data_IF_250172184230
#
_entry.id   IF_250172184230
#
_cell.length_a   1.000
_cell.length_b   1.000
_cell.length_c   1.000
_cell.angle_alpha   90.00
_cell.angle_beta   90.00
_cell.angle_gamma   90.00
#
_symmetry.space_group_name_H-M   'P 1'
#
loop_
_entity.id
_entity.type
_entity.pdbx_description
1 polymer ?
#
# COMPACT_ATOMS: atom_id res chain seq x y z
N UNK A 1 15.24 -17.53 28.84
CA UNK A 1 15.67 -17.64 27.13
C UNK A 1 15.62 -16.27 26.47
N UNK A 2 16.76 -15.95 25.65
CA UNK A 2 17.22 -14.85 24.92
C UNK A 2 16.31 -15.57 23.40
N UNK A 3 15.78 -14.96 22.70
CA UNK A 3 15.45 -14.94 21.30
C UNK A 3 16.24 -14.52 21.07
N UNK A 4 16.99 -15.38 20.18
CA UNK A 4 18.25 -14.50 19.28
C UNK A 4 17.61 -13.65 18.22
N UNK A 5 17.50 -12.73 18.35
CA UNK A 5 17.40 -11.18 17.11
C UNK A 5 18.20 -11.77 15.89
N UNK A 6 18.01 -12.02 14.84
CA UNK A 6 17.94 -12.80 14.05
C UNK A 6 18.94 -10.87 13.58
N UNK A 7 20.63 -11.44 13.08
CA UNK A 7 20.90 -10.15 13.27
C UNK A 7 20.43 -9.55 11.55
N UNK A 8 20.41 -8.06 11.61
CA UNK A 8 19.85 -7.33 10.75
C UNK A 8 20.62 -7.10 10.08
N UNK A 9 20.60 -7.67 8.77
CA UNK A 9 21.30 -7.45 7.25
C UNK A 9 21.09 -6.00 7.24
N UNK A 10 22.22 -5.67 6.79
CA UNK A 10 22.54 -4.09 6.86
C UNK A 10 21.64 -3.47 5.54
N UNK A 11 20.61 -3.82 5.25
CA UNK A 11 19.77 -3.22 4.15
C UNK A 11 19.11 -1.94 4.94
N UNK A 12 19.01 -0.81 4.10
CA UNK A 12 18.08 -0.07 4.02
C UNK A 12 16.45 -0.60 3.89
N UNK A 13 15.66 0.00 4.93
CA UNK A 13 14.13 -0.19 5.40
C UNK A 13 13.89 -0.09 3.11
N UNK A 14 12.73 -0.59 2.96
CA UNK A 14 12.81 -0.09 1.50
C UNK A 14 10.87 -1.22 1.61
N UNK A 15 10.29 -0.81 0.66
CA UNK A 15 9.15 -2.10 -0.24
C UNK A 15 10.10 -3.72 -0.34
N UNK A 16 9.29 -4.62 -0.29
CA UNK A 16 9.81 -6.02 -0.80
C UNK A 16 9.76 -5.83 -2.01
N UNK A 17 11.22 -6.46 -2.55
CA UNK A 17 10.79 -6.82 -4.57
C UNK A 17 9.94 -8.13 -4.63
N UNK A 18 8.39 -7.58 -4.98
CA UNK A 18 7.70 -8.68 -5.17
C UNK A 18 8.19 -10.17 -5.79
N UNK A 19 7.69 -11.65 -4.96
CA UNK A 19 8.45 -12.49 -5.59
C UNK A 19 8.17 -12.70 -7.10
N UNK A 20 9.07 -12.54 -7.81
CA UNK A 20 8.75 -13.13 -9.38
C UNK A 20 8.46 -11.67 -10.26
N UNK A 21 8.24 -10.62 -9.77
CA UNK A 21 8.05 -9.22 -10.40
C UNK A 21 6.95 -9.06 -10.36
N UNK A 22 6.34 -9.43 -9.21
CA UNK A 22 4.76 -8.80 -8.64
C UNK A 22 5.19 -7.62 -7.84
N UNK A 23 4.45 -6.89 -8.41
CA UNK A 23 4.09 -5.16 -7.36
C UNK A 23 4.33 -5.61 -6.14
N UNK A 24 4.64 -4.65 -5.46
CA UNK A 24 4.69 -4.97 -4.03
C UNK A 24 3.38 -3.84 -3.22
N UNK A 25 2.73 -3.95 -3.98
CA UNK A 25 1.55 -3.41 -3.41
C UNK A 25 0.51 -4.14 -4.22
N UNK A 26 -0.22 -5.34 -2.79
CA UNK A 26 -1.53 -5.73 -3.31
C UNK A 26 -2.35 -4.49 -3.32
N UNK A 27 -3.80 -5.18 -4.01
CA UNK A 27 -5.02 -4.59 -4.28
C UNK A 27 -5.85 -4.86 -4.64
N UNK A 28 -7.05 -4.70 -3.65
CA UNK A 28 -7.80 -5.53 -3.60
C UNK A 28 -9.34 -4.51 -3.55
N UNK A 29 -10.10 -4.54 -4.47
CA UNK A 29 -12.02 -3.90 -4.69
C UNK A 29 -12.44 -4.71 -4.39
N UNK A 30 -14.42 -4.25 -3.31
CA UNK A 30 -14.76 -4.50 -2.87
C UNK A 30 -16.15 -3.33 -2.99
N UNK A 31 -17.13 -3.76 -3.94
CA UNK A 31 -18.36 -2.62 -4.11
C UNK A 31 -19.84 -3.08 -2.92
N UNK A 32 -20.12 -1.80 -3.25
CA UNK A 32 -21.08 -1.78 -2.11
C UNK A 32 -21.88 -0.24 -2.24
N UNK A 33 -23.04 -0.35 -2.55
CA UNK A 33 -24.22 0.77 -2.72
C UNK A 33 -23.48 1.75 -3.44
N UNK A 34 -22.82 2.03 -4.86
CA UNK A 34 -22.21 3.10 -5.31
C UNK A 34 -20.96 3.26 -4.43
N UNK A 35 -20.13 2.38 -3.50
CA UNK A 35 -18.49 2.81 -3.42
C UNK A 35 -18.16 1.86 -3.45
N UNK A 36 -16.75 2.06 -3.33
CA UNK A 36 -16.26 0.78 -3.10
C UNK A 36 -15.20 0.90 -2.16
N UNK A 37 -14.63 0.03 -1.40
CA UNK A 37 -13.86 -0.15 -0.22
C UNK A 37 -12.39 -1.00 -0.86
N UNK A 38 -11.28 -0.31 -0.88
CA UNK A 38 -10.11 -0.33 -1.79
C UNK A 38 -9.16 -0.92 -0.30
N UNK A 39 -9.26 -2.23 -0.62
CA UNK A 39 -8.16 -3.40 0.22
C UNK A 39 -6.78 -2.76 0.02
N UNK A 40 -5.25 -2.17 0.46
CA UNK A 40 -3.60 -1.79 0.11
C UNK A 40 -3.12 -2.46 1.09
N UNK A 41 -2.41 -3.31 0.54
CA UNK A 41 -1.25 -4.40 1.17
C UNK A 41 -0.13 -4.02 1.01
N UNK A 42 1.10 -3.98 1.29
CA UNK A 42 2.86 -4.13 1.19
C UNK A 42 3.35 -4.70 1.94
N UNK A 43 4.28 -5.04 1.65
CA UNK A 43 5.38 -6.19 2.03
C UNK A 43 6.41 -5.40 2.15
N UNK A 44 7.64 -5.73 3.59
CA UNK A 44 8.86 -4.55 3.90
C UNK A 44 9.73 -5.19 3.82
N UNK A 45 10.90 -4.85 3.49
CA UNK A 45 12.67 -5.65 4.24
C UNK A 45 13.01 -4.54 4.93
N UNK A 46 13.42 -4.95 5.84
CA UNK A 46 14.30 -4.34 6.57
C UNK A 46 13.91 -2.88 7.70
N UNK A 47 12.31 -2.78 7.68
CA UNK A 47 11.64 -2.33 8.44
C UNK A 47 11.89 -2.04 9.72
N UNK A 48 12.37 -1.18 10.25
CA UNK A 48 12.48 -1.09 12.09
C UNK A 48 10.93 -1.08 12.13
N UNK A 49 10.75 -1.00 14.09
CA UNK A 49 9.17 -1.31 14.83
C UNK A 49 8.48 0.13 14.41
N UNK A 50 9.38 1.32 14.39
CA UNK A 50 8.44 2.36 14.41
C UNK A 50 8.18 2.89 12.60
N UNK A 51 8.70 2.05 11.75
CA UNK A 51 8.15 2.53 10.66
C UNK A 51 6.86 2.68 9.97
N UNK A 52 6.55 3.63 9.46
CA UNK A 52 5.03 3.84 9.22
C UNK A 52 4.92 4.39 7.61
N UNK A 53 3.21 3.44 7.51
CA UNK A 53 3.26 3.48 5.37
C UNK A 53 1.77 4.50 5.54
N UNK A 54 2.48 5.40 4.67
CA UNK A 54 1.40 6.21 4.63
C UNK A 54 0.48 5.70 3.12
N UNK A 55 -0.63 5.03 3.12
CA UNK A 55 -1.21 4.85 2.04
C UNK A 55 -2.50 6.37 1.58
N UNK A 56 -2.34 6.11 0.19
CA UNK A 56 -3.39 7.27 -0.03
C UNK A 56 -4.08 6.43 -1.47
N UNK A 57 -5.43 6.59 -2.13
CA UNK A 57 -5.63 7.15 -2.91
C UNK A 57 -5.87 8.47 -3.83
N UNK A 58 -5.73 8.91 -5.04
CA UNK A 58 -5.37 10.53 -4.98
C UNK A 58 -6.70 10.80 -5.64
N UNK A 59 -7.47 12.32 -4.57
CA UNK A 59 -8.20 13.05 -4.76
C UNK A 59 -9.53 11.95 -4.23
N UNK A 60 -9.17 10.78 -3.01
CA UNK A 60 -10.48 10.31 -2.13
C UNK A 60 -10.39 10.47 -0.74
N UNK A 61 -9.39 9.12 -0.49
CA UNK A 61 -8.63 9.17 0.81
C UNK A 61 -7.25 8.86 1.56
N UNK A 62 -6.95 8.47 2.44
CA UNK A 62 -5.68 8.61 2.81
C UNK A 62 -5.75 8.12 4.21
N UNK A 63 -4.22 7.11 4.82
CA UNK A 63 -4.36 7.14 6.21
C UNK A 63 -2.46 6.72 6.36
N UNK A 64 -2.22 6.72 7.63
CA UNK A 64 -0.66 6.21 8.12
C UNK A 64 -1.19 5.02 8.91
N UNK A 65 -0.79 3.91 9.00
CA UNK A 65 -0.62 2.91 9.47
C UNK A 65 0.85 2.49 10.00
N UNK A 66 0.84 1.75 11.31
CA UNK A 66 2.02 1.63 11.93
C UNK A 66 2.67 0.59 11.23
N UNK A 67 3.78 -0.34 10.93
CA UNK A 67 4.20 -1.60 10.20
C UNK A 67 4.34 -2.04 11.23
N UNK A 68 3.29 -3.28 10.93
CA UNK A 68 3.24 -4.58 11.94
C UNK A 68 4.12 -5.72 10.84
N UNK A 69 5.57 -5.92 11.59
CA UNK A 69 6.53 -6.76 11.15
C UNK A 69 6.98 -6.60 9.90
N UNK A 70 6.30 -7.25 8.99
CA UNK A 70 7.09 -7.32 7.45
C UNK A 70 5.96 -7.12 6.44
N UNK A 71 4.85 -5.97 6.84
CA UNK A 71 3.76 -5.85 6.27
C UNK A 71 2.83 -4.64 6.36
N UNK A 72 2.68 -3.99 6.07
CA UNK A 72 1.42 -2.73 6.17
C UNK A 72 0.05 -3.08 5.49
N UNK A 73 -0.98 -2.95 6.33
CA UNK A 73 -2.07 -2.81 5.49
C UNK A 73 -3.59 -1.87 5.99
N UNK A 74 -4.73 -1.44 4.93
CA UNK A 74 -5.47 -0.37 5.26
C UNK A 74 -6.36 -1.01 4.21
N UNK A 75 -7.70 -0.63 4.36
CA UNK A 75 -9.07 0.02 3.61
C UNK A 75 -8.93 1.44 3.92
N UNK A 76 -9.08 1.65 2.46
CA UNK A 76 -9.49 3.01 1.98
C UNK A 76 -11.31 3.40 1.50
N UNK A 77 -11.49 4.19 1.05
CA UNK A 77 -12.81 4.54 0.66
C UNK A 77 -12.91 5.02 -0.53
N UNK A 78 -13.43 4.78 -1.22
CA UNK A 78 -14.24 5.35 -3.14
C UNK A 78 -15.19 5.86 -2.97
N UNK A 79 -15.90 7.16 -2.65
CA UNK A 79 -17.17 7.55 -2.68
C UNK A 79 -17.89 8.91 -3.39
N UNK A 80 -18.37 8.46 -4.00
CA UNK A 80 -18.99 7.77 -5.31
C UNK A 80 -17.85 7.37 -6.13
N UNK A 81 -18.33 5.69 -6.45
CA UNK A 81 -17.34 4.85 -7.40
C UNK A 81 -17.38 5.30 -8.60
N UNK A 82 -16.38 5.78 -9.92
CA UNK A 82 -16.79 5.42 -11.00
C UNK A 82 -16.06 4.39 -12.05
N UNK A 83 -16.58 3.62 -12.43
CA UNK A 83 -16.56 2.32 -12.67
C UNK A 83 -15.72 2.67 -14.17
N UNK A 84 -15.07 1.94 -14.12
CA UNK A 84 -13.91 2.04 -15.88
C UNK A 84 -15.22 1.07 -16.80
N UNK A 85 -15.16 1.81 -17.89
CA UNK A 85 -15.97 1.34 -18.92
C UNK A 85 -14.65 1.53 -20.31
N UNK A 86 -13.82 0.36 -20.28
CA UNK A 86 -12.83 0.01 -20.97
C UNK A 86 -12.95 0.47 -22.85
N UNK A 87 -14.19 0.67 -23.02
CA UNK A 87 -14.18 1.38 -24.66
C UNK A 87 -14.71 3.00 -24.49
N UNK A 88 -15.59 3.87 -23.16
CA UNK A 88 -15.81 4.85 -23.49
C UNK A 88 -15.12 5.87 -22.41
N UNK A 89 -14.03 5.15 -21.00
CA UNK A 89 -13.56 6.08 -20.38
C UNK A 89 -12.58 5.01 -19.45
N UNK A 90 -11.35 5.21 -20.14
CA UNK A 90 -11.02 4.17 -19.22
C UNK A 90 -10.68 5.21 -17.93
N UNK A 91 -11.05 4.99 -16.71
CA UNK A 91 -11.44 5.39 -15.28
C UNK A 91 -9.82 4.55 -14.74
N UNK A 92 -8.69 5.24 -14.59
CA UNK A 92 -8.00 4.54 -13.82
C UNK A 92 -7.71 5.73 -12.46
N UNK A 93 -7.54 5.01 -11.22
CA UNK A 93 -7.25 5.13 -9.48
C UNK A 93 -5.96 5.52 -9.82
N UNK A 94 -5.48 6.18 -9.13
CA UNK A 94 -4.05 5.87 -8.45
C UNK A 94 -3.67 5.76 -7.33
N UNK A 95 -3.22 4.45 -6.79
CA UNK A 95 -2.92 3.77 -5.67
C UNK A 95 -1.41 4.42 -4.99
N UNK A 96 -1.16 5.00 -3.92
CA UNK A 96 0.44 5.02 -3.02
C UNK A 96 0.54 4.46 -2.03
N UNK A 97 1.51 4.08 -1.56
CA UNK A 97 2.39 4.17 -0.58
C UNK A 97 2.86 4.38 -0.30
N UNK A 98 3.84 5.25 1.15
CA UNK A 98 4.82 5.57 0.94
C UNK A 98 5.62 5.39 2.69
N UNK A 99 6.97 4.60 2.30
CA UNK A 99 7.31 4.05 3.42
C UNK A 99 8.12 5.13 4.07
N UNK A 100 7.73 5.65 5.29
CA UNK A 100 8.05 6.54 6.19
C UNK A 100 8.89 6.23 7.29
N UNK A 101 9.66 6.98 7.74
CA UNK A 101 10.84 7.13 9.06
C UNK A 101 10.84 8.04 9.89
N UNK A 102 10.49 8.49 10.88
CA UNK A 102 10.57 9.49 12.10
C UNK A 102 10.02 10.92 11.04
N UNK A 103 8.82 10.53 10.23
CA UNK A 103 8.22 11.77 9.42
C UNK A 103 8.99 12.22 8.45
N UNK A 104 9.70 11.30 7.35
CA UNK A 104 10.44 10.74 6.44
C UNK A 104 10.07 10.12 5.06
N UNK A 105 9.34 10.41 4.30
CA UNK A 105 9.45 9.29 3.18
C UNK A 105 10.88 8.39 2.55
N UNK A 106 11.44 7.23 2.88
CA UNK A 106 12.62 6.78 2.36
C UNK A 106 12.20 5.93 1.21
N UNK A 107 11.18 5.59 0.99
CA UNK A 107 10.58 4.79 -0.11
C UNK A 107 8.92 4.75 -0.55
N UNK A 108 9.16 4.60 -1.99
CA UNK A 108 7.75 4.69 -1.92
C UNK A 108 7.32 4.01 -3.69
N UNK A 109 5.40 3.58 -3.61
CA UNK A 109 5.13 2.87 -4.67
C UNK A 109 3.94 3.68 -5.04
N UNK A 110 3.54 3.87 -6.65
CA UNK A 110 2.47 3.91 -7.09
C UNK A 110 1.99 3.28 -8.25
N UNK A 111 0.72 2.90 -7.82
CA UNK A 111 0.46 1.65 -8.60
C UNK A 111 -1.56 2.58 -9.16
N UNK A 112 -1.73 2.33 -11.10
CA UNK A 112 -2.69 2.85 -11.08
C UNK A 112 -3.50 1.35 -11.09
N UNK A 113 -4.75 1.62 -10.84
CA UNK A 113 -6.44 0.43 -11.14
C UNK A 113 -7.36 0.51 -11.18
N UNK A 114 -7.90 0.06 -12.28
CA UNK A 114 -9.73 -0.06 -12.76
C UNK A 114 -10.68 -0.56 -11.16
N UNK A 115 -11.53 0.11 -11.53
CA UNK A 115 -12.78 -0.21 -10.50
C UNK A 115 -13.88 -0.83 -11.44
N UNK A 116 -14.02 -2.16 -11.99
CA UNK A 116 -14.30 -3.08 -12.61
C UNK A 116 -15.59 -4.43 -12.26
#
# INVERSE_FOLDING_TARGET
MCEKTKPIRGGKARFAHGLLGSGSLQIRVQFRNGSAAVSLKVWLEYAPPRAEVRFCIEDYDETIVLCEHDYAETVLLIDPVRLEDEVNDPCLYIAKAELMLDGQVIDSITVNFACR
#
